data_IF_982195321666
#
_entry.id   IF_982195321666
#
_cell.length_a   1.000
_cell.length_b   1.000
_cell.length_c   1.000
_cell.angle_alpha   90.00
_cell.angle_beta   90.00
_cell.angle_gamma   90.00
#
_symmetry.space_group_name_H-M   'P 1'
#
loop_
_entity.id
_entity.type
_entity.pdbx_description
1 polymer ?
#
# COMPACT_ATOMS: atom_id res chain seq x y z
N UNK A 1 -24.89 -8.64 -20.48
CA UNK A 1 -24.67 -7.14 -20.22
C UNK A 1 -24.82 -7.36 -18.09
N UNK A 2 -25.43 -7.83 -17.58
CA UNK A 2 -25.82 -8.09 -16.21
C UNK A 2 -24.63 -8.51 -15.23
N UNK A 3 -23.53 -9.29 -15.38
CA UNK A 3 -23.06 -9.45 -14.43
C UNK A 3 -22.07 -8.56 -13.98
N UNK A 4 -21.63 -7.35 -14.87
CA UNK A 4 -20.80 -6.12 -14.37
C UNK A 4 -20.95 -5.21 -13.78
N UNK A 5 -22.60 -5.19 -13.07
CA UNK A 5 -22.93 -4.59 -12.93
C UNK A 5 -22.88 -4.25 -10.90
N UNK A 6 -23.09 -5.94 -10.85
CA UNK A 6 -22.90 -6.62 -9.73
C UNK A 6 -21.60 -6.45 -8.98
N UNK A 7 -20.60 -6.77 -9.24
CA UNK A 7 -19.49 -6.82 -9.05
C UNK A 7 -18.85 -5.75 -8.54
N UNK A 8 -19.43 -3.99 -8.93
CA UNK A 8 -19.16 -2.64 -8.75
C UNK A 8 -20.08 -2.46 -7.79
N UNK A 9 -21.35 -2.92 -7.33
CA UNK A 9 -22.30 -2.58 -5.92
C UNK A 9 -21.53 -3.36 -5.07
N UNK A 10 -21.37 -4.23 -5.12
CA UNK A 10 -20.66 -4.94 -3.87
C UNK A 10 -19.33 -4.45 -3.16
N UNK A 11 -18.41 -4.01 -4.35
CA UNK A 11 -17.47 -2.76 -4.23
C UNK A 11 -17.64 -1.91 -3.20
N UNK A 12 -18.82 -1.24 -3.82
CA UNK A 12 -19.14 0.46 -3.32
C UNK A 12 -19.88 0.26 -1.63
N UNK A 13 -20.37 -1.14 -1.14
CA UNK A 13 -21.39 -1.58 -0.40
C UNK A 13 -20.05 -2.10 0.65
N UNK A 14 -18.87 -2.52 0.17
CA UNK A 14 -17.84 -3.10 1.32
C UNK A 14 -16.97 -1.80 1.28
N UNK A 15 -16.16 -0.92 0.69
CA UNK A 15 -15.93 0.58 0.95
C UNK A 15 -16.93 1.23 1.82
N UNK A 16 -18.06 1.30 1.82
CA UNK A 16 -18.73 1.93 2.40
C UNK A 16 -18.48 1.62 4.09
N UNK A 17 -19.27 0.41 4.27
CA UNK A 17 -19.04 -0.46 5.52
C UNK A 17 -17.64 0.12 6.26
N UNK A 18 -16.41 -0.40 5.30
CA UNK A 18 -15.20 0.46 5.99
C UNK A 18 -15.40 1.70 6.17
N UNK A 19 -15.57 2.48 5.60
CA UNK A 19 -15.92 3.98 5.65
C UNK A 19 -16.68 3.89 7.11
N UNK A 20 -17.80 3.91 7.39
CA UNK A 20 -18.76 3.82 8.54
C UNK A 20 -17.57 3.21 9.91
N UNK A 21 -16.97 2.27 9.67
CA UNK A 21 -16.29 1.91 10.86
C UNK A 21 -14.68 2.28 10.81
N UNK A 22 -14.38 2.97 9.81
CA UNK A 22 -13.41 3.61 10.07
C UNK A 22 -13.70 5.06 11.41
N UNK A 23 -14.66 5.49 10.99
CA UNK A 23 -15.22 6.87 11.82
C UNK A 23 -15.59 6.64 13.12
N UNK A 24 -15.75 5.78 14.17
CA UNK A 24 -14.99 4.91 15.51
C UNK A 24 -13.64 4.90 16.05
N UNK A 25 -13.45 4.36 14.59
CA UNK A 25 -11.82 4.32 14.94
C UNK A 25 -10.60 5.53 14.60
N UNK A 26 -11.01 6.04 13.85
CA UNK A 26 -10.64 7.17 14.03
C UNK A 26 -10.16 8.25 15.08
N UNK A 27 -11.24 8.08 16.19
CA UNK A 27 -10.72 8.75 17.47
C UNK A 27 -9.95 8.38 17.57
N UNK A 28 -9.39 6.99 17.65
CA UNK A 28 -8.71 6.07 18.65
C UNK A 28 -6.97 6.96 18.01
N UNK A 29 -5.88 7.44 18.34
CA UNK A 29 -4.96 7.83 18.21
C UNK A 29 -3.82 6.44 17.88
N UNK A 30 -3.92 5.31 18.33
CA UNK A 30 -3.04 4.33 17.96
C UNK A 30 -3.31 3.70 16.61
N UNK A 31 -4.83 4.03 16.01
CA UNK A 31 -4.51 4.27 14.21
C UNK A 31 -4.53 4.57 13.82
N UNK A 32 -4.63 6.37 13.90
CA UNK A 32 -3.78 7.38 12.83
C UNK A 32 -2.33 7.02 12.82
N UNK A 33 -1.67 6.33 13.80
CA UNK A 33 -0.43 6.22 13.64
C UNK A 33 -0.04 5.22 13.04
N UNK A 34 -0.87 3.80 13.32
CA UNK A 34 -0.53 2.83 12.28
C UNK A 34 -1.15 2.90 11.03
N UNK A 35 -1.61 4.16 10.65
CA UNK A 35 -2.16 3.83 8.99
C UNK A 35 -1.23 5.10 8.89
N UNK A 36 -0.53 6.13 9.46
CA UNK A 36 0.83 6.35 8.69
C UNK A 36 2.60 5.71 9.05
N UNK A 37 1.98 4.66 9.45
CA UNK A 37 3.35 4.23 10.15
C UNK A 37 3.35 2.89 10.97
N UNK A 38 3.05 1.62 9.41
CA UNK A 38 2.97 0.28 9.65
C UNK A 38 3.60 -0.23 11.11
N UNK A 39 2.90 -0.86 12.18
CA UNK A 39 3.77 -1.21 13.57
C UNK A 39 4.08 0.00 14.02
N UNK A 40 3.79 1.43 14.38
CA UNK A 40 3.52 1.78 15.48
C UNK A 40 2.30 2.07 16.53
N UNK A 41 0.99 1.67 16.19
CA UNK A 41 0.17 1.75 16.82
C UNK A 41 0.49 -0.29 17.29
N UNK A 42 0.82 -1.00 17.62
CA UNK A 42 1.63 -2.25 17.98
C UNK A 42 2.66 -2.08 19.09
N UNK A 43 3.70 -1.31 18.43
CA UNK A 43 4.80 -0.45 19.63
C UNK A 43 3.70 0.32 20.66
N UNK A 44 2.90 1.08 20.44
CA UNK A 44 2.48 1.80 21.55
C UNK A 44 1.53 0.81 22.35
N UNK A 45 0.98 -0.77 22.64
CA UNK A 45 0.09 -1.40 23.04
C UNK A 45 1.67 -2.42 23.47
N UNK A 46 3.12 -2.33 23.07
CA UNK A 46 3.76 -2.84 24.08
C UNK A 46 4.33 -3.92 23.18
N UNK A 47 3.78 -4.36 22.11
CA UNK A 47 3.71 -5.51 21.32
C UNK A 47 5.30 -4.93 20.09
N UNK A 48 6.46 -5.15 20.66
CA UNK A 48 7.68 -4.61 19.95
C UNK A 48 7.86 -5.45 18.67
N UNK A 49 7.77 -7.29 18.66
CA UNK A 49 7.80 -7.97 18.01
C UNK A 49 7.16 -7.57 16.81
N UNK A 50 5.63 -7.56 16.55
CA UNK A 50 5.08 -7.35 15.43
C UNK A 50 5.02 -5.99 15.49
N UNK A 51 5.44 -4.99 15.52
CA UNK A 51 5.67 -3.41 15.43
C UNK A 51 7.27 -3.40 14.54
N UNK A 52 7.80 -4.32 14.72
CA UNK A 52 9.18 -5.06 13.74
C UNK A 52 9.05 -5.23 12.72
N UNK A 53 8.28 -6.17 12.33
CA UNK A 53 7.62 -6.77 11.30
C UNK A 53 6.94 -6.28 10.92
N UNK A 54 6.00 -5.62 10.81
CA UNK A 54 5.04 -5.11 10.39
C UNK A 54 6.20 -3.76 9.22
N UNK A 55 6.75 -3.17 10.15
CA UNK A 55 7.91 -1.81 9.71
C UNK A 55 8.60 -2.05 8.94
N UNK A 56 9.26 -3.44 8.86
CA UNK A 56 10.37 -3.96 7.80
C UNK A 56 10.04 -4.11 6.51
N UNK A 57 8.69 -5.44 6.93
CA UNK A 57 7.66 -5.58 5.56
C UNK A 57 7.61 -4.48 4.86
N UNK A 58 6.93 -2.63 5.00
CA UNK A 58 6.73 -2.11 4.67
C UNK A 58 7.74 -1.04 4.08
N UNK A 59 8.93 -0.97 4.48
CA UNK A 59 10.18 -0.48 4.39
C UNK A 59 10.75 -1.24 2.99
N UNK A 60 10.86 -2.49 3.43
CA UNK A 60 11.05 -3.60 2.19
C UNK A 60 10.26 -3.53 1.04
N UNK A 61 9.23 -3.55 1.26
CA UNK A 61 7.89 -3.71 0.18
C UNK A 61 8.11 -1.96 -0.34
N UNK A 62 8.09 -0.89 0.66
CA UNK A 62 8.57 0.48 -0.17
C UNK A 62 9.85 0.87 -0.94
N UNK A 63 11.23 0.08 -1.07
CA UNK A 63 12.44 0.02 -1.34
C UNK A 63 12.07 -0.77 -2.37
N UNK A 64 11.65 -1.57 -3.08
CA UNK A 64 11.82 -2.48 -3.60
C UNK A 64 10.50 -1.86 -4.95
N UNK A 65 9.12 -1.16 -4.50
CA UNK A 65 8.85 -0.35 -5.03
C UNK A 65 9.50 0.84 -5.59
N UNK A 66 10.34 1.63 -4.72
CA UNK A 66 10.96 2.80 -5.57
C UNK A 66 11.98 1.77 -6.51
N UNK A 67 12.48 0.98 -6.38
CA UNK A 67 13.82 0.42 -7.15
C UNK A 67 13.04 0.18 -8.56
N UNK A 68 12.19 -0.91 -7.90
CA UNK A 68 11.28 -0.89 -9.73
C UNK A 68 10.75 -0.78 -10.29
N UNK A 69 10.12 1.02 -10.10
CA UNK A 69 9.59 2.26 -10.91
C UNK A 69 11.03 2.39 -11.45
N UNK A 70 12.06 2.91 -10.72
CA UNK A 70 12.91 3.11 -11.37
C UNK A 70 13.60 2.58 -12.57
N UNK A 71 13.62 1.25 -12.60
CA UNK A 71 14.05 0.35 -13.78
C UNK A 71 12.74 0.06 -14.50
N UNK A 72 11.40 0.30 -14.16
CA UNK A 72 10.30 0.09 -15.24
C UNK A 72 10.47 1.62 -16.08
N UNK A 73 10.71 2.87 -15.66
CA UNK A 73 11.03 4.08 -16.57
C UNK A 73 12.15 3.95 -17.41
N UNK A 74 13.04 3.18 -16.71
CA UNK A 74 14.49 3.21 -17.70
C UNK A 74 14.02 2.24 -18.88
N UNK A 75 13.11 1.26 -18.89
CA UNK A 75 12.69 -0.07 -19.90
C UNK A 75 12.04 0.86 -20.59
N UNK A 76 10.93 2.06 -20.04
CA UNK A 76 10.21 2.48 -21.00
C UNK A 76 10.87 3.42 -22.06
N UNK A 77 11.35 4.17 -21.24
CA UNK A 77 12.26 4.83 -22.17
C UNK A 77 13.24 4.48 -23.29
N UNK A 78 13.95 3.41 -23.18
CA UNK A 78 14.66 2.24 -23.84
C UNK A 78 13.85 1.99 -25.30
N UNK A 79 12.49 1.56 -24.73
CA UNK A 79 11.55 0.86 -25.74
C UNK A 79 10.92 1.93 -26.46
N UNK A 80 10.22 3.23 -26.16
CA UNK A 80 10.20 4.74 -26.89
C UNK A 80 11.27 5.10 -27.64
N UNK A 81 12.32 4.83 -27.13
CA UNK A 81 13.58 5.18 -28.44
C UNK A 81 13.93 3.91 -28.74
N UNK A 82 13.54 2.77 -28.98
CA UNK A 82 13.70 2.36 -30.14
C UNK A 82 12.81 1.91 -31.09
N UNK A 83 11.01 2.27 -30.77
CA UNK A 83 9.93 2.12 -31.08
C UNK A 83 10.27 3.94 -32.24
N UNK A 84 10.87 4.60 -31.63
CA UNK A 84 10.70 6.19 -32.66
C UNK A 84 11.78 5.73 -33.97
N UNK A 85 13.37 5.11 -33.22
CA UNK A 85 13.77 4.74 -33.95
C UNK A 85 13.39 4.04 -35.41
N UNK A 86 12.60 3.03 -34.86
CA UNK A 86 11.68 1.85 -35.94
C UNK A 86 10.64 2.61 -36.85
N UNK A 87 10.09 3.80 -36.19
CA UNK A 87 9.26 4.48 -37.23
C UNK A 87 9.58 5.34 -38.32
N UNK A 88 10.80 6.08 -37.53
CA UNK A 88 12.05 6.75 -38.85
C UNK A 88 11.87 5.81 -39.67
N UNK A 89 12.43 4.56 -39.97
CA UNK A 89 12.33 3.69 -40.89
C UNK A 89 10.90 4.49 -41.80
N UNK A 90 9.79 4.64 -41.61
CA UNK A 90 8.59 4.54 -42.42
C UNK A 90 8.87 6.43 -43.39
N UNK A 91 9.39 7.22 -42.29
CA UNK A 91 9.74 8.47 -43.16
C UNK A 91 10.76 8.38 -43.94
N UNK A 92 12.17 7.51 -43.51
CA UNK A 92 12.79 7.34 -44.52
C UNK A 92 12.33 6.93 -46.15
N UNK A 93 11.71 5.81 -45.85
CA UNK A 93 11.71 5.17 -47.29
C UNK A 93 9.97 6.07 -48.29
N UNK A 94 9.65 6.77 -47.34
CA UNK A 94 8.87 7.84 -47.97
C UNK A 94 10.09 8.87 -48.68
N UNK A 95 11.13 8.87 -48.52
CA UNK A 95 12.05 10.33 -48.75
C UNK A 95 12.49 9.64 -50.36
N UNK A 96 12.60 7.94 -50.16
CA UNK A 96 13.58 7.33 -51.30
C UNK A 96 14.58 6.64 -50.94
N UNK A 97 14.54 6.72 -49.59
CA UNK A 97 16.53 5.99 -48.75
C UNK A 97 16.17 4.45 -49.27
N UNK A 98 17.38 4.01 -49.95
CA UNK A 98 17.73 2.54 -49.18
C UNK A 98 18.23 1.88 -48.21
N UNK A 99 17.30 1.23 -47.19
CA UNK A 99 17.85 0.85 -46.28
C UNK A 99 17.70 -0.85 -46.53
N UNK A 100 18.51 -1.25 -45.84
CA UNK A 100 19.07 -2.46 -45.42
C UNK A 100 17.34 -3.43 -44.76
N UNK A 101 17.01 -4.23 -45.40
CA UNK A 101 16.16 -5.15 -44.56
C UNK A 101 16.78 -5.83 -43.09
N UNK A 102 18.23 -5.99 -43.73
CA UNK A 102 18.76 -6.34 -42.00
C UNK A 102 18.65 -5.36 -41.12
N UNK A 103 19.04 -3.84 -41.25
CA UNK A 103 19.14 -2.92 -40.56
C UNK A 103 17.18 -2.78 -40.01
N UNK A 104 16.66 -3.04 -40.65
CA UNK A 104 15.12 -2.75 -40.09
C UNK A 104 14.48 -4.03 -39.44
N UNK A 105 14.67 -5.28 -39.63
CA UNK A 105 15.14 -6.44 -38.71
C UNK A 105 15.30 -6.19 -37.70
N UNK A 106 17.04 -5.75 -37.42
CA UNK A 106 17.40 -5.36 -36.48
C UNK A 106 16.67 -4.53 -35.45
N UNK A 107 16.36 -3.73 -35.92
CA UNK A 107 15.76 -2.57 -35.15
C UNK A 107 14.52 -3.24 -34.32
N UNK A 108 13.87 -3.72 -35.27
CA UNK A 108 12.48 -4.57 -34.85
C UNK A 108 12.55 -5.22 -33.78
N UNK A 109 13.52 -6.18 -33.95
CA UNK A 109 14.26 -7.50 -32.64
C UNK A 109 14.36 -6.68 -31.74
N UNK A 110 15.19 -5.30 -31.53
CA UNK A 110 15.88 -5.07 -30.36
C UNK A 110 14.76 -3.89 -30.01
N UNK A 111 13.26 -3.51 -30.21
CA UNK A 111 12.53 -2.43 -29.77
C UNK A 111 11.43 -3.72 -29.18
N UNK A 112 11.26 -5.15 -29.96
CA UNK A 112 10.50 -6.09 -29.18
C UNK A 112 10.98 -6.96 -27.95
N UNK A 113 12.40 -6.67 -28.01
CA UNK A 113 13.12 -7.23 -26.45
C UNK A 113 13.13 -5.76 -25.67
N UNK A 114 13.56 -4.86 -25.93
CA UNK A 114 12.96 -3.86 -24.88
C UNK A 114 11.76 -3.59 -24.07
N UNK A 115 10.81 -3.80 -25.17
CA UNK A 115 8.81 -4.08 -24.30
C UNK A 115 8.98 -5.18 -23.47
N UNK A 116 9.67 -6.38 -23.95
CA UNK A 116 9.77 -7.58 -22.86
C UNK A 116 10.36 -7.49 -21.59
N UNK A 117 11.28 -6.71 -21.79
CA UNK A 117 12.00 -6.08 -20.54
C UNK A 117 11.07 -4.55 -19.50
N UNK A 118 10.50 -4.11 -20.26
CA UNK A 118 9.50 -3.28 -19.57
C UNK A 118 8.24 -4.07 -19.36
N UNK A 119 7.98 -4.53 -19.86
CA UNK A 119 6.75 -5.55 -19.49
C UNK A 119 7.29 -6.40 -18.14
N UNK A 120 8.41 -6.83 -18.07
CA UNK A 120 8.95 -7.78 -17.30
C UNK A 120 8.94 -7.03 -15.61
N UNK A 121 9.60 -5.71 -15.67
CA UNK A 121 9.53 -4.60 -14.96
C UNK A 121 8.32 -4.59 -14.28
N UNK A 122 7.30 -3.94 -15.33
CA UNK A 122 6.22 -3.47 -14.50
C UNK A 122 5.59 -4.61 -13.63
N UNK A 123 5.54 -5.78 -14.03
CA UNK A 123 5.29 -7.13 -13.08
C UNK A 123 5.88 -6.87 -11.52
N UNK A 124 6.99 -6.68 -11.85
CA UNK A 124 8.27 -6.87 -10.15
C UNK A 124 7.49 -5.21 -9.54
N UNK A 125 6.91 -4.47 -10.53
CA UNK A 125 6.38 -3.12 -10.00
C UNK A 125 4.77 -3.21 -9.17
N UNK A 126 4.60 -4.26 -9.71
CA UNK A 126 2.86 -4.26 -9.21
C UNK A 126 2.97 -5.39 -8.22
N UNK A 127 4.09 -6.38 -8.26
CA UNK A 127 4.64 -7.12 -7.15
C UNK A 127 4.51 -6.53 -5.53
N UNK A 128 5.47 -5.45 -5.76
CA UNK A 128 5.87 -5.05 -4.48
C UNK A 128 4.83 -3.65 -4.41
N UNK A 129 4.18 -3.47 -5.21
CA UNK A 129 2.87 -2.45 -5.08
C UNK A 129 1.76 -3.26 -4.02
N UNK A 130 1.25 -4.33 -4.64
CA UNK A 130 0.77 -5.26 -4.07
C UNK A 130 1.46 -5.89 -2.48
N UNK A 131 2.40 -6.01 -2.18
CA UNK A 131 3.11 -6.39 -1.20
C UNK A 131 2.83 -4.97 -0.07
N UNK A 132 3.24 -3.68 -0.72
CA UNK A 132 3.16 -2.83 0.27
C UNK A 132 1.73 -3.29 0.72
N UNK A 133 0.41 -2.49 -0.44
CA UNK A 133 -0.39 -2.57 0.50
C UNK A 133 -1.18 -3.76 0.94
N UNK A 134 -0.69 -5.10 0.77
CA UNK A 134 -1.31 -6.26 1.49
C UNK A 134 -0.52 -5.69 2.95
N UNK A 135 0.75 -5.34 3.28
CA UNK A 135 1.72 -5.28 4.48
C UNK A 135 0.64 -4.39 5.32
N UNK A 136 0.50 -3.08 4.59
CA UNK A 136 -0.54 -1.72 5.14
C UNK A 136 -1.81 -2.56 5.97
N UNK A 137 -2.88 -3.40 4.67
CA UNK A 137 -3.85 -4.34 4.99
C UNK A 137 -4.23 -5.09 6.03
N UNK A 138 -2.47 -5.66 6.01
CA UNK A 138 -2.44 -7.05 7.33
C UNK A 138 -2.48 -6.40 8.68
N UNK A 139 -1.11 -5.45 8.36
CA UNK A 139 -1.18 -4.84 9.95
C UNK A 139 -2.27 -3.80 10.45
N UNK A 140 -3.19 -3.17 9.31
CA UNK A 140 -4.76 -2.70 10.17
C UNK A 140 -5.09 -3.56 10.80
N UNK A 141 -5.84 -4.69 10.08
CA UNK A 141 -6.54 -5.88 10.88
C UNK A 141 -5.74 -6.41 12.12
N UNK A 142 -4.77 -7.05 12.17
CA UNK A 142 -4.08 -7.00 13.47
C UNK A 142 -4.68 -6.58 14.16
N UNK A 143 -4.17 -4.66 14.15
CA UNK A 143 -4.65 -3.76 15.27
C UNK A 143 -6.11 -3.56 15.23
N UNK A 144 -6.86 -4.25 14.48
CA UNK A 144 -8.62 -4.10 14.80
C UNK A 144 -8.89 -5.34 15.05
N UNK A 145 -8.38 -6.61 15.20
CA UNK A 145 -8.41 -7.94 15.66
C UNK A 145 -8.02 -7.21 17.18
N UNK A 146 -6.90 -6.73 17.42
CA UNK A 146 -6.08 -6.88 18.75
C UNK A 146 -6.12 -5.78 19.67
N UNK A 147 -7.54 -4.97 19.47
CA UNK A 147 -7.93 -3.87 20.22
C UNK A 147 -8.74 -4.62 20.93
N UNK A 148 -8.03 -5.34 22.30
CA UNK A 148 -8.93 -5.29 23.64
C UNK A 148 -9.78 -4.20 23.92
N UNK A 149 -11.65 -4.55 24.24
CA UNK A 149 -12.11 -3.30 25.02
C UNK A 149 -11.44 -3.01 25.26
N UNK A 150 -11.64 -1.73 26.05
CA UNK A 150 -10.99 -1.17 27.11
C UNK A 150 -11.29 -1.41 28.20
N UNK A 151 -10.28 -2.08 29.06
CA UNK A 151 -10.92 -2.81 30.51
C UNK A 151 -11.33 -1.43 31.04
N UNK A 152 -12.55 -1.52 31.06
CA UNK A 152 -13.48 -0.92 31.87
C UNK A 152 -12.55 -0.27 33.35
N UNK A 153 -11.64 0.62 33.18
CA UNK A 153 -10.79 1.19 34.30
C UNK A 153 -12.50 1.31 35.27
N UNK A 154 -12.76 0.34 36.02
CA UNK A 154 -13.79 0.23 37.11
C UNK A 154 -12.93 1.49 37.84
N UNK A 155 -12.95 3.06 37.94
CA UNK A 155 -12.87 3.87 39.03
C UNK A 155 -13.74 3.77 39.98
N UNK A 156 -13.42 2.16 40.91
CA UNK A 156 -13.51 2.23 41.58
C UNK A 156 -14.03 3.65 42.73
N UNK A 157 -14.65 4.34 42.43
CA UNK A 157 -15.32 5.01 43.27
C UNK A 157 -16.03 5.13 44.74
N UNK A 158 -14.64 4.94 45.62
CA UNK A 158 -14.88 4.97 47.30
C UNK A 158 -15.83 6.08 47.94
N UNK A 159 -17.12 5.57 48.22
CA UNK A 159 -17.80 6.91 49.11
C UNK A 159 -16.59 6.51 50.47
N UNK A 160 -16.12 7.49 50.73
CA UNK A 160 -15.45 7.62 52.14
C UNK A 160 -16.52 8.29 53.28
N UNK A 161 -16.48 7.86 53.86
CA UNK A 161 -17.49 8.29 55.16
C UNK A 161 -15.96 8.96 56.26
N UNK A 162 -15.77 10.66 56.22
CA UNK A 162 -14.69 11.09 56.95
C UNK A 162 -15.79 11.88 58.21
N UNK A 163 -15.97 11.55 59.38
CA UNK A 163 -17.22 12.25 60.43
C UNK A 163 -18.12 12.13 60.03
N UNK A 164 -18.86 13.48 59.61
CA UNK A 164 -20.10 14.12 59.39
C UNK A 164 -20.25 14.25 57.98
N UNK A 165 -18.94 14.05 56.72
CA UNK A 165 -19.01 14.86 55.63
C UNK A 165 -18.70 13.21 54.99
N UNK A 166 -19.06 13.56 53.89
CA UNK A 166 -18.98 12.55 52.55
C UNK A 166 -18.37 13.09 51.52
N UNK A 167 -16.53 12.02 51.54
CA UNK A 167 -15.97 12.18 50.71
C UNK A 167 -15.72 11.44 48.64
N UNK A 168 -15.84 12.22 48.51
CA UNK A 168 -15.89 11.28 46.86
C UNK A 168 -14.16 11.07 46.51
N UNK A 169 -13.91 9.46 46.98
CA UNK A 169 -12.05 9.44 46.47
C UNK A 169 -12.69 8.40 45.62
N UNK A 170 -11.87 9.06 43.74
CA UNK A 170 -11.38 8.18 42.75
C UNK A 170 -10.14 7.65 43.38
N UNK A 171 -10.02 6.17 43.62
CA UNK A 171 -8.77 5.59 44.32
C UNK A 171 -8.30 4.85 42.39
N UNK A 172 -7.38 5.14 42.29
CA UNK A 172 -6.54 4.78 41.54
C UNK A 172 -6.16 3.54 41.97
N UNK A 173 -6.76 2.22 41.68
CA UNK A 173 -5.68 0.88 41.52
C UNK A 173 -4.89 1.05 40.77
N UNK A 174 -3.53 1.11 40.93
CA UNK A 174 -2.37 0.59 39.97
C UNK A 174 -2.19 -0.49 40.16
#
# INVERSE_FOLDING_TARGET
>A
MIRLLSGRVLFVCVLFLVLIHAQSVLADTAFIRSLLLPGSGQAHKGNYGRATLFASAAVISGVGLFISQVHYNRATDKYNGAKTAYLAFGERLEHGDLLSFQEIDRTYRDMLSSLDQAKSRYKWRNFFLVALIGSYALNLADVLITQRPPEEKSTAVSLELHGDEVRIVKSLRL
#
